data_IF_569071422330
#
_entry.id   IF_569071422330
#
_cell.length_a   1.000
_cell.length_b   1.000
_cell.length_c   1.000
_cell.angle_alpha   90.00
_cell.angle_beta   90.00
_cell.angle_gamma   90.00
#
_symmetry.space_group_name_H-M   'P 1'
#
loop_
_entity.id
_entity.type
_entity.pdbx_description
1 polymer ?
#
# COMPACT_ATOMS: atom_id res chain seq x y z
N UNK A 1 -13.40 -12.26 31.08
CA UNK A 1 -13.93 -13.21 30.93
C UNK A 1 -12.30 -13.86 30.59
N UNK A 2 -11.95 -15.32 30.33
CA UNK A 2 -10.80 -15.57 30.39
C UNK A 2 -10.38 -15.82 28.91
N UNK A 3 -8.92 -15.55 28.32
CA UNK A 3 -8.42 -15.16 27.13
C UNK A 3 -8.89 -15.99 25.97
N UNK A 4 -9.09 -17.54 26.49
CA UNK A 4 -9.33 -18.50 25.64
C UNK A 4 -10.96 -18.34 24.86
N UNK A 5 -11.85 -18.22 26.70
CA UNK A 5 -13.02 -17.80 25.48
C UNK A 5 -13.38 -16.77 24.70
N UNK A 6 -12.66 -15.36 24.90
CA UNK A 6 -12.37 -14.19 23.87
C UNK A 6 -11.99 -15.02 22.35
N UNK A 7 -11.02 -15.89 22.46
CA UNK A 7 -10.36 -15.87 21.14
C UNK A 7 -11.42 -16.67 20.63
N UNK A 8 -12.65 -17.55 21.61
CA UNK A 8 -13.20 -18.47 20.59
C UNK A 8 -14.33 -17.79 20.00
N UNK A 9 -14.76 -16.56 20.91
CA UNK A 9 -15.83 -15.96 20.05
C UNK A 9 -15.46 -15.19 19.16
N UNK A 10 -14.38 -14.29 19.07
CA UNK A 10 -14.03 -13.32 18.06
C UNK A 10 -14.26 -14.03 16.50
N UNK A 11 -12.78 -15.14 17.02
CA UNK A 11 -12.67 -15.61 15.74
C UNK A 11 -13.65 -16.66 14.98
N UNK A 12 -14.19 -17.45 15.63
CA UNK A 12 -15.94 -17.88 14.79
C UNK A 12 -16.89 -17.02 14.87
N UNK A 13 -16.77 -15.77 15.24
CA UNK A 13 -17.75 -14.58 14.50
C UNK A 13 -16.75 -14.02 13.26
N UNK A 14 -15.44 -14.06 13.23
CA UNK A 14 -14.73 -13.56 12.08
C UNK A 14 -14.70 -14.17 11.09
N UNK A 15 -14.63 -15.34 11.14
CA UNK A 15 -15.36 -16.85 10.44
C UNK A 15 -16.10 -17.31 9.66
N UNK A 16 -17.38 -17.16 10.77
CA UNK A 16 -18.42 -17.34 10.09
C UNK A 16 -18.83 -15.73 9.48
N UNK A 17 -18.61 -14.69 9.88
CA UNK A 17 -19.26 -13.67 8.89
C UNK A 17 -18.73 -13.19 7.11
N UNK A 18 -16.94 -13.60 7.73
CA UNK A 18 -16.98 -13.77 5.68
C UNK A 18 -17.11 -14.48 4.89
N UNK A 19 -17.50 -15.95 5.69
CA UNK A 19 -18.46 -16.78 4.64
C UNK A 19 -19.43 -16.52 4.76
N UNK A 20 -19.67 -16.10 5.31
CA UNK A 20 -21.84 -15.72 5.23
C UNK A 20 -21.67 -14.63 4.11
N UNK A 21 -20.71 -13.67 4.37
CA UNK A 21 -20.41 -11.92 3.50
C UNK A 21 -19.86 -12.41 1.91
N UNK A 22 -19.17 -13.67 1.63
CA UNK A 22 -18.80 -13.89 0.27
C UNK A 22 -19.77 -15.04 -0.41
N UNK A 23 -20.33 -15.62 0.35
CA UNK A 23 -21.74 -16.40 -0.14
C UNK A 23 -23.04 -15.83 -0.30
N UNK A 24 -23.57 -14.24 0.42
CA UNK A 24 -24.41 -13.60 -0.02
C UNK A 24 -23.93 -12.51 -1.23
N UNK A 25 -23.04 -12.25 -1.10
CA UNK A 25 -22.22 -11.75 -2.23
C UNK A 25 -22.04 -12.57 -3.45
N UNK A 26 -21.93 -13.69 -3.41
CA UNK A 26 -21.86 -14.30 -4.75
C UNK A 26 -23.03 -14.99 -4.99
N UNK A 27 -23.96 -15.62 -4.00
CA UNK A 27 -25.70 -15.52 -4.49
C UNK A 27 -26.18 -14.17 -5.31
N UNK A 28 -25.74 -13.45 -4.83
CA UNK A 28 -26.68 -11.96 -5.32
C UNK A 28 -26.41 -12.31 -6.91
N UNK A 29 -24.64 -12.74 -7.02
CA UNK A 29 -23.89 -12.39 -8.64
C UNK A 29 -24.87 -13.42 -9.19
N UNK A 30 -24.92 -14.51 -8.95
CA UNK A 30 -25.52 -15.54 -9.41
C UNK A 30 -27.13 -16.11 -9.64
N UNK A 31 -27.83 -14.83 -8.68
CA UNK A 31 -29.54 -14.64 -9.13
C UNK A 31 -29.15 -13.73 -10.10
N UNK A 32 -29.01 -12.83 -10.27
CA UNK A 32 -29.01 -10.76 -10.85
C UNK A 32 -28.14 -11.15 -12.24
N UNK A 33 -27.52 -12.36 -12.29
CA UNK A 33 -26.38 -12.39 -13.53
C UNK A 33 -26.66 -13.49 -14.34
N UNK A 34 -27.75 -13.48 -15.10
CA UNK A 34 -28.20 -14.95 -16.19
C UNK A 34 -27.14 -15.52 -17.01
N UNK A 35 -26.23 -14.54 -17.49
CA UNK A 35 -25.23 -14.83 -18.28
C UNK A 35 -23.53 -15.59 -17.36
N UNK A 36 -23.74 -15.53 -15.89
CA UNK A 36 -22.84 -16.46 -15.27
C UNK A 36 -23.29 -18.00 -15.30
N UNK A 37 -24.48 -18.10 -15.65
CA UNK A 37 -24.82 -19.48 -16.06
C UNK A 37 -24.68 -20.74 -14.91
N UNK A 38 -24.66 -20.35 -13.51
CA UNK A 38 -24.02 -21.44 -12.68
C UNK A 38 -24.56 -22.53 -12.59
N UNK A 39 -24.14 -23.46 -12.21
CA UNK A 39 -24.81 -24.69 -11.59
C UNK A 39 -25.50 -24.87 -10.79
N UNK A 40 -26.79 -25.78 -10.88
CA UNK A 40 -27.60 -25.32 -9.69
C UNK A 40 -26.97 -25.70 -7.98
N UNK A 41 -26.10 -26.76 -8.17
CA UNK A 41 -24.98 -26.60 -6.89
C UNK A 41 -24.35 -25.85 -6.10
N UNK A 42 -23.80 -24.45 -7.40
CA UNK A 42 -23.18 -23.38 -7.07
C UNK A 42 -23.89 -22.18 -6.34
N UNK A 43 -25.68 -22.16 -6.39
CA UNK A 43 -26.48 -21.38 -6.23
C UNK A 43 -27.04 -22.24 -4.53
N UNK A 44 -27.13 -23.55 -4.60
CA UNK A 44 -27.84 -24.40 -3.31
C UNK A 44 -26.34 -24.42 -2.80
N UNK A 45 -24.88 -24.48 -3.02
CA UNK A 45 -24.07 -23.94 -1.91
C UNK A 45 -23.55 -23.29 -1.45
N UNK A 46 -23.79 -22.00 -1.98
CA UNK A 46 -23.69 -20.38 -1.09
C UNK A 46 -25.10 -20.16 -0.47
N UNK A 47 -26.35 -20.60 -0.65
CA UNK A 47 -27.48 -21.11 0.18
C UNK A 47 -26.97 -21.51 1.67
N UNK A 48 -26.45 -23.11 1.32
CA UNK A 48 -26.20 -23.66 2.34
C UNK A 48 -25.08 -22.82 3.52
N UNK A 49 -24.22 -21.92 2.90
CA UNK A 49 -23.01 -21.43 3.31
C UNK A 49 -24.11 -20.44 4.70
N UNK A 50 -24.97 -19.85 3.57
CA UNK A 50 -25.73 -18.60 4.59
C UNK A 50 -26.67 -19.22 5.51
N UNK A 51 -27.28 -20.09 5.17
CA UNK A 51 -28.47 -20.90 6.47
C UNK A 51 -27.61 -21.17 7.75
N UNK A 52 -25.83 -22.02 7.58
CA UNK A 52 -25.32 -22.36 8.69
C UNK A 52 -24.24 -21.25 9.24
N UNK A 53 -23.56 -20.43 8.09
CA UNK A 53 -23.02 -19.18 9.00
C UNK A 53 -23.60 -18.45 9.46
N UNK A 54 -24.50 -17.66 8.85
CA UNK A 54 -25.34 -16.83 9.16
C UNK A 54 -25.78 -16.83 10.83
N UNK A 55 -26.10 -18.27 11.34
CA UNK A 55 -26.95 -18.51 12.42
C UNK A 55 -25.71 -18.48 13.94
N UNK A 56 -24.30 -19.14 12.63
CA UNK A 56 -23.09 -18.91 13.73
C UNK A 56 -23.12 -17.48 13.96
N UNK A 57 -22.84 -17.05 13.03
CA UNK A 57 -22.20 -15.62 13.35
C UNK A 57 -22.65 -14.29 14.40
N UNK A 58 -24.70 -14.72 14.46
CA UNK A 58 -25.07 -14.07 14.40
C UNK A 58 -25.01 -13.83 16.40
N UNK A 59 -25.42 -15.61 16.49
CA UNK A 59 -24.96 -15.96 17.73
C UNK A 59 -23.59 -15.84 18.60
N UNK A 60 -22.95 -15.98 17.96
CA UNK A 60 -21.45 -15.56 18.93
C UNK A 60 -21.00 -13.93 18.79
N UNK A 61 -21.52 -13.34 17.89
CA UNK A 61 -21.52 -11.65 17.76
C UNK A 61 -22.85 -11.11 18.83
N UNK A 62 -23.59 -11.97 18.95
CA UNK A 62 -24.35 -10.83 20.02
C UNK A 62 -23.92 -11.27 21.37
N UNK A 63 -23.88 -12.49 21.64
CA UNK A 63 -22.89 -12.99 22.54
C UNK A 63 -21.99 -11.97 23.16
N UNK A 64 -20.55 -11.78 22.43
CA UNK A 64 -19.69 -10.59 22.50
C UNK A 64 -20.22 -9.34 22.67
N UNK A 65 -21.44 -9.18 22.07
CA UNK A 65 -22.23 -7.67 22.28
C UNK A 65 -22.48 -7.60 24.16
N UNK A 66 -23.36 -8.28 23.79
CA UNK A 66 -23.70 -8.64 25.45
C UNK A 66 -22.85 -8.11 26.33
N UNK A 67 -21.50 -9.23 26.40
CA UNK A 67 -20.69 -9.13 27.13
C UNK A 67 -20.08 -8.12 26.97
N UNK A 68 -19.57 -7.06 26.28
CA UNK A 68 -18.96 -5.64 25.98
C UNK A 68 -20.30 -5.20 26.68
N UNK A 69 -21.53 -5.03 26.42
CA UNK A 69 -22.32 -4.06 27.14
C UNK A 69 -22.30 -4.34 28.70
N UNK A 70 -22.20 -5.85 29.06
CA UNK A 70 -21.64 -5.63 30.72
C UNK A 70 -20.73 -4.88 31.65
N UNK A 71 -19.30 -5.10 31.08
CA UNK A 71 -18.06 -4.90 31.28
C UNK A 71 -17.16 -3.92 30.33
N UNK A 72 -17.17 -2.73 31.11
CA UNK A 72 -15.56 -1.58 29.94
C UNK A 72 -14.54 -2.71 30.01
N UNK A 73 -13.79 -3.93 30.28
CA UNK A 73 -12.88 -4.75 30.55
C UNK A 73 -12.69 -5.22 29.44
N UNK A 74 -14.25 -5.90 28.65
CA UNK A 74 -14.58 -6.37 27.47
C UNK A 74 -14.40 -5.38 26.61
N UNK A 75 -15.01 -4.20 26.30
CA UNK A 75 -14.90 -3.06 25.44
C UNK A 75 -13.81 -2.36 24.97
N UNK A 76 -12.51 -2.66 26.32
CA UNK A 76 -11.35 -2.19 26.24
C UNK A 76 -10.33 -3.33 25.70
N UNK A 77 -10.70 -4.57 25.63
CA UNK A 77 -10.24 -5.99 24.91
C UNK A 77 -9.45 -5.45 23.95
N UNK A 78 -8.38 -5.84 23.90
CA UNK A 78 -7.33 -6.29 22.42
C UNK A 78 -8.13 -7.26 21.76
N UNK A 79 -8.46 -8.04 21.99
CA UNK A 79 -8.87 -9.78 21.25
C UNK A 79 -10.25 -8.93 20.05
N UNK A 80 -10.97 -7.60 20.94
CA UNK A 80 -12.37 -7.48 20.83
C UNK A 80 -12.16 -6.13 19.48
N UNK A 81 -11.13 -5.49 19.56
CA UNK A 81 -10.40 -4.21 18.56
C UNK A 81 -10.47 -5.23 17.64
N UNK A 82 -9.26 -6.30 17.74
CA UNK A 82 -8.37 -7.18 17.01
C UNK A 82 -9.31 -7.56 15.82
N UNK A 83 -10.63 -8.19 16.17
CA UNK A 83 -11.93 -8.59 15.57
C UNK A 83 -12.40 -7.38 14.67
N UNK A 84 -12.42 -5.88 15.16
CA UNK A 84 -13.65 -5.49 14.95
C UNK A 84 -12.71 -4.55 13.89
N UNK A 85 -11.34 -4.19 14.13
CA UNK A 85 -10.93 -3.66 13.06
C UNK A 85 -10.46 -4.87 11.98
N UNK A 86 -9.97 -5.53 12.33
CA UNK A 86 -9.71 -7.12 11.20
C UNK A 86 -11.10 -7.32 10.36
N UNK A 87 -12.03 -7.07 11.21
CA UNK A 87 -13.36 -7.14 10.24
C UNK A 87 -13.47 -6.05 9.21
N UNK A 88 -13.23 -4.61 9.36
CA UNK A 88 -13.39 -3.37 8.86
C UNK A 88 -11.91 -3.45 7.97
N UNK A 89 -11.05 -4.02 8.48
CA UNK A 89 -9.93 -4.05 6.95
C UNK A 89 -10.78 -5.45 5.83
N UNK A 90 -10.89 -6.39 6.36
CA UNK A 90 -11.98 -7.71 5.70
C UNK A 90 -12.64 -7.27 4.60
N UNK A 91 -13.43 -5.92 4.87
CA UNK A 91 -14.43 -5.37 4.00
C UNK A 91 -13.77 -4.53 3.17
N UNK A 92 -13.08 -3.38 3.72
CA UNK A 92 -12.52 -2.46 3.30
C UNK A 92 -11.95 -2.59 2.05
N UNK A 93 -11.00 -3.51 2.09
CA UNK A 93 -9.71 -3.97 1.56
C UNK A 93 -10.83 -4.71 -0.38
N UNK A 94 -11.50 -5.51 -0.25
CA UNK A 94 -12.08 -6.21 -0.93
C UNK A 94 -12.96 -4.90 -1.45
N UNK A 95 -13.76 -3.87 -0.85
CA UNK A 95 -14.68 -2.46 -1.46
C UNK A 95 -13.67 -1.70 -2.11
N UNK A 96 -12.70 -1.35 -1.69
CA UNK A 96 -11.85 -0.28 -2.98
C UNK A 96 -11.66 -0.94 -3.88
N UNK A 97 -11.03 -2.26 -3.69
CA UNK A 97 -10.59 -3.38 -5.17
C UNK A 97 -12.39 -3.36 -5.71
N UNK A 98 -13.13 -3.58 -5.39
CA UNK A 98 -14.62 -3.32 -6.49
C UNK A 98 -14.81 -2.34 -7.26
N UNK A 99 -14.69 -0.73 -5.67
CA UNK A 99 -14.67 0.23 -6.58
C UNK A 99 -13.70 0.92 -7.48
N UNK A 100 -12.81 0.04 -7.63
CA UNK A 100 -11.74 0.51 -8.78
C UNK A 100 -12.13 -0.71 -9.64
N UNK A 101 -12.72 -1.93 -10.01
CA UNK A 101 -12.93 -2.37 -10.77
C UNK A 101 -14.19 -2.11 -11.48
N UNK A 102 -14.85 -1.41 -10.73
CA UNK A 102 -16.61 -0.82 -11.11
C UNK A 102 -16.28 0.61 -11.98
N UNK A 103 -15.37 1.65 -11.47
CA UNK A 103 -14.92 2.75 -12.46
C UNK A 103 -14.12 2.27 -13.36
N UNK A 104 -13.46 1.21 -13.71
CA UNK A 104 -12.73 0.43 -14.38
C UNK A 104 -13.74 0.04 -15.87
N UNK A 105 -15.04 -0.55 -15.13
CA UNK A 105 -16.26 -1.16 -16.23
C UNK A 105 -16.84 0.02 -16.84
N UNK A 106 -17.01 1.08 -15.76
CA UNK A 106 -17.44 2.41 -16.31
C UNK A 106 -16.76 2.98 -17.53
N UNK A 107 -15.27 3.25 -17.63
CA UNK A 107 -14.75 3.44 -18.43
C UNK A 107 -14.12 2.83 -19.48
N UNK A 108 -14.53 1.61 -19.43
CA UNK A 108 -14.48 0.34 -20.53
C UNK A 108 -13.29 0.14 -20.25
N UNK A 109 -12.46 -0.16 -19.46
CA UNK A 109 -10.66 0.11 -19.58
C UNK A 109 -10.44 -1.66 -19.37
N UNK A 110 -9.59 -2.04 -20.68
CA UNK A 110 -9.87 -3.69 -20.51
C UNK A 110 -8.02 -3.72 -19.61
N UNK A 111 -8.33 -3.94 -18.34
CA UNK A 111 -7.12 -4.40 -17.86
C UNK A 111 -6.77 -5.49 -17.76
N UNK A 112 -5.55 -5.53 -17.47
CA UNK A 112 -4.98 -7.20 -17.32
C UNK A 112 -4.76 -7.94 -16.42
N UNK A 113 -5.40 -7.40 -15.08
CA UNK A 113 -5.79 -7.25 -13.70
C UNK A 113 -7.01 -7.98 -13.55
N UNK A 114 -8.06 -8.36 -15.02
CA UNK A 114 -9.76 -8.31 -14.89
C UNK A 114 -10.10 -9.02 -13.84
N UNK A 115 -10.89 -9.13 -12.95
CA UNK A 115 -11.05 -10.03 -11.79
C UNK A 115 -12.08 -10.69 -11.81
N UNK A 116 -12.96 -10.34 -12.74
CA UNK A 116 -14.37 -10.39 -13.16
C UNK A 116 -14.74 -11.67 -13.99
N UNK A 117 -15.47 -12.71 -13.86
CA UNK A 117 -15.19 -13.59 -15.36
C UNK A 117 -15.27 -13.04 -16.67
N UNK A 118 -14.59 -13.58 -17.48
CA UNK A 118 -14.40 -13.19 -18.77
C UNK A 118 -15.34 -12.51 -20.20
N UNK A 119 -16.71 -13.09 -19.53
CA UNK A 119 -17.69 -13.51 -20.62
C UNK A 119 -18.73 -12.31 -20.02
N UNK A 120 -18.37 -11.70 -19.31
CA UNK A 120 -19.74 -10.64 -18.94
C UNK A 120 -19.37 -9.42 -19.56
N UNK A 121 -20.46 -8.68 -19.90
CA UNK A 121 -20.56 -7.35 -20.73
C UNK A 121 -20.59 -6.42 -19.37
N UNK A 122 -19.91 -4.98 -20.30
CA UNK A 122 -19.79 -4.06 -19.57
C UNK A 122 -21.15 -3.73 -18.08
N UNK A 123 -21.98 -4.20 -18.89
CA UNK A 123 -23.63 -3.43 -18.55
C UNK A 123 -23.30 -4.67 -17.29
N UNK A 124 -23.46 -5.60 -17.36
CA UNK A 124 -23.09 -6.49 -16.10
C UNK A 124 -21.92 -6.85 -15.35
N UNK A 125 -20.96 -6.20 -15.95
CA UNK A 125 -19.59 -6.21 -14.32
C UNK A 125 -19.50 -5.26 -14.08
N UNK A 126 -20.56 -4.06 -14.13
CA UNK A 126 -21.23 -2.52 -13.42
C UNK A 126 -21.63 -3.57 -11.98
N UNK A 127 -23.03 -4.41 -12.63
CA UNK A 127 -24.10 -4.89 -11.43
C UNK A 127 -22.89 -5.65 -10.68
N UNK A 128 -21.96 -6.52 -11.13
CA UNK A 128 -21.28 -7.65 -10.86
C UNK A 128 -20.70 -7.11 -9.46
N UNK A 129 -20.06 -5.46 -9.47
CA UNK A 129 -19.29 -4.81 -8.79
C UNK A 129 -20.13 -4.11 -7.84
N UNK A 130 -20.85 -3.47 -8.27
CA UNK A 130 -22.50 -3.13 -7.39
C UNK A 130 -22.76 -3.87 -6.59
N UNK A 131 -23.00 -4.79 -6.87
CA UNK A 131 -23.94 -6.01 -5.46
C UNK A 131 -22.19 -6.03 -4.21
N UNK A 132 -21.46 -6.30 -4.62
CA UNK A 132 -20.35 -6.31 -3.26
C UNK A 132 -20.14 -5.02 -3.14
N UNK A 133 -19.84 -4.28 -3.43
CA UNK A 133 -19.73 -2.46 -3.13
C UNK A 133 -21.26 -2.47 -1.77
N UNK A 134 -22.33 -2.67 -2.08
CA UNK A 134 -23.49 -2.75 -1.68
C UNK A 134 -23.26 -3.63 -0.03
N UNK A 135 -22.84 -4.62 0.06
CA UNK A 135 -22.94 -5.43 1.12
C UNK A 135 -21.78 -5.36 2.04
N UNK A 136 -20.62 -5.18 1.14
CA UNK A 136 -19.31 -4.58 1.60
C UNK A 136 -19.31 -3.76 2.47
N UNK A 137 -20.08 -2.86 1.54
CA UNK A 137 -20.54 -1.36 2.42
C UNK A 137 -21.76 -1.17 3.66
N UNK A 138 -22.46 -2.28 3.63
CA UNK A 138 -23.37 -1.87 4.70
C UNK A 138 -23.10 -2.67 6.17
N UNK A 139 -22.61 -3.94 6.09
CA UNK A 139 -21.37 -4.44 6.82
C UNK A 139 -20.24 -4.01 7.44
N UNK A 140 -19.44 -3.16 6.12
CA UNK A 140 -18.68 -2.03 7.18
C UNK A 140 -18.56 -0.63 7.24
N UNK A 141 -20.06 -0.64 7.32
CA UNK A 141 -20.50 1.11 7.89
C UNK A 141 -21.33 -0.19 9.59
N UNK A 142 -21.78 -0.74 9.53
CA UNK A 142 -22.34 -1.76 11.11
C UNK A 142 -21.43 -1.38 11.76
N UNK A 143 -20.16 -2.36 11.69
CA UNK A 143 -18.88 -2.20 12.32
C UNK A 143 -18.21 -1.54 12.38
N UNK A 144 -18.45 -0.37 11.79
CA UNK A 144 -17.56 0.90 12.31
C UNK A 144 -18.55 1.96 12.95
N UNK A 145 -19.67 1.97 12.91
CA UNK A 145 -20.49 2.77 13.81
C UNK A 145 -20.11 1.86 15.31
N UNK A 146 -20.33 0.66 15.18
CA UNK A 146 -20.03 -0.32 16.18
C UNK A 146 -18.68 -0.18 17.30
N UNK A 147 -17.80 0.20 16.70
CA UNK A 147 -16.50 1.10 17.08
C UNK A 147 -16.57 2.54 17.54
N UNK A 148 -17.40 3.40 16.14
CA UNK A 148 -17.92 4.49 17.24
C UNK A 148 -18.40 5.00 18.26
N UNK A 149 -19.92 3.89 18.35
CA UNK A 149 -20.58 3.79 19.97
C UNK A 149 -19.25 3.62 20.70
N UNK A 150 -18.33 3.16 20.78
CA UNK A 150 -17.73 2.02 21.99
C UNK A 150 -16.68 3.30 22.57
N UNK A 151 -16.28 4.35 21.76
CA UNK A 151 -15.37 5.21 21.92
C UNK A 151 -15.66 6.06 22.72
N UNK A 152 -16.54 6.88 23.53
CA UNK A 152 -16.74 7.96 24.26
C UNK A 152 -15.94 7.90 25.61
N UNK A 153 -15.01 8.81 25.59
CA UNK A 153 -14.35 9.12 27.22
C UNK A 153 -13.78 8.67 27.70
N UNK A 154 -13.47 7.58 27.47
CA UNK A 154 -12.44 6.53 28.13
C UNK A 154 -11.06 5.85 27.47
N UNK A 155 -10.06 6.87 27.91
CA UNK A 155 -8.35 6.53 27.56
C UNK A 155 -8.02 5.00 27.08
N UNK A 156 -7.89 5.19 25.86
CA UNK A 156 -8.09 3.49 25.22
C UNK A 156 -6.09 2.57 26.20
N UNK A 157 -6.68 1.57 26.50
CA UNK A 157 -5.42 0.90 27.27
C UNK A 157 -4.77 0.07 26.92
N UNK A 158 -3.74 -0.50 26.88
CA UNK A 158 -2.25 -1.52 26.37
C UNK A 158 -2.62 -1.33 24.57
N UNK A 159 -2.71 -2.36 24.42
CA UNK A 159 -2.71 -2.71 22.90
C UNK A 159 -3.83 -1.82 21.65
N UNK A 160 -4.83 -1.56 22.34
CA UNK A 160 -5.71 -1.18 21.58
C UNK A 160 -5.47 -0.20 21.04
N UNK A 161 -4.68 0.95 20.65
CA UNK A 161 -4.28 2.31 19.88
C UNK A 161 -3.06 1.56 18.78
N UNK A 162 -2.38 0.67 19.29
CA UNK A 162 -1.67 -0.15 18.40
C UNK A 162 -2.82 -0.89 17.37
N UNK A 163 -3.94 -1.28 17.77
CA UNK A 163 -4.26 -2.59 16.22
C UNK A 163 -5.42 -1.12 15.25
N UNK A 164 -5.61 0.16 16.01
CA UNK A 164 -6.14 1.44 15.61
C UNK A 164 -5.06 1.89 14.64
N UNK A 165 -4.35 2.13 15.09
CA UNK A 165 -3.08 2.78 14.10
C UNK A 165 -2.44 1.79 13.14
N UNK A 166 -2.52 0.10 13.32
CA UNK A 166 -1.95 -0.81 12.23
C UNK A 166 -3.31 -0.51 11.17
N UNK A 167 -4.51 -0.79 11.79
CA UNK A 167 -6.03 -0.18 10.46
C UNK A 167 -5.90 0.87 9.46
N UNK A 168 -5.37 2.17 10.64
CA UNK A 168 -5.28 3.98 9.59
C UNK A 168 -3.98 3.69 9.17
N UNK A 169 -2.90 3.27 9.68
CA UNK A 169 -1.80 3.65 8.45
C UNK A 169 -1.70 2.66 7.81
N UNK A 170 -2.06 1.59 7.37
CA UNK A 170 -2.18 0.27 6.84
C UNK A 170 -2.91 0.95 5.60
N UNK A 171 -4.01 1.33 5.60
CA UNK A 171 -4.96 2.11 4.33
C UNK A 171 -4.58 3.05 4.15
N UNK A 172 -3.66 4.07 4.62
CA UNK A 172 -2.82 5.31 4.05
C UNK A 172 -1.86 4.87 3.32
N UNK A 173 -1.03 3.79 3.71
CA UNK A 173 0.10 3.22 3.26
C UNK A 173 -0.37 2.47 1.78
N UNK A 174 -1.31 1.98 1.71
CA UNK A 174 -2.20 0.83 0.40
C UNK A 174 -2.48 2.31 -0.49
N UNK A 175 -3.34 3.47 -0.04
CA UNK A 175 -3.75 4.70 -0.74
C UNK A 175 -2.87 5.06 -1.15
N UNK A 176 -1.68 5.47 -0.62
CA UNK A 176 -0.59 6.00 -1.30
C UNK A 176 0.40 5.39 -1.70
N UNK A 177 0.53 3.92 -1.86
CA UNK A 177 0.74 3.21 -2.94
C UNK A 177 0.06 3.39 -3.99
N UNK A 178 -0.88 3.50 -4.31
CA UNK A 178 -1.51 3.65 -5.39
C UNK A 178 -1.41 4.66 -5.87
N UNK A 179 -1.67 5.56 -5.46
CA UNK A 179 -1.74 6.99 -5.44
C UNK A 179 -0.07 7.44 -6.79
N UNK A 180 0.93 7.17 -5.76
CA UNK A 180 2.95 7.17 -6.36
C UNK A 180 2.87 6.37 -7.53
N UNK A 181 2.14 5.54 -7.46
CA UNK A 181 2.21 4.37 -8.89
C UNK A 181 1.55 4.89 -10.30
N UNK A 182 0.33 5.68 -9.04
CA UNK A 182 -0.83 6.73 -10.32
C UNK A 182 0.17 7.54 -11.18
N UNK A 183 0.72 8.43 -10.36
CA UNK A 183 0.88 9.90 -10.43
C UNK A 183 2.66 9.19 -11.21
N UNK A 184 3.35 8.55 -10.79
CA UNK A 184 4.83 8.44 -12.18
C UNK A 184 4.10 7.89 -12.99
N UNK A 185 3.32 7.03 -13.46
CA UNK A 185 2.72 6.49 -14.95
C UNK A 185 2.14 7.65 -15.38
N UNK A 186 1.21 8.50 -14.93
CA UNK A 186 1.03 9.46 -15.65
C UNK A 186 1.92 10.34 -16.18
N UNK A 187 2.91 10.87 -15.49
CA UNK A 187 4.22 11.33 -15.69
C UNK A 187 4.68 10.97 -16.82
N UNK A 188 4.48 9.36 -16.30
CA UNK A 188 4.77 8.64 -17.70
C UNK A 188 4.90 9.18 -19.29
N UNK A 189 3.57 8.85 -18.99
CA UNK A 189 2.36 9.24 -20.35
C UNK A 189 2.13 10.36 -20.82
N UNK A 190 2.61 11.75 -19.59
CA UNK A 190 2.82 12.79 -20.01
C UNK A 190 4.13 13.44 -21.17
N UNK A 191 4.84 12.90 -20.06
CA UNK A 191 6.60 12.90 -20.78
C UNK A 191 6.70 12.17 -22.10
N UNK A 192 5.57 10.95 -22.64
CA UNK A 192 5.85 10.22 -23.75
C UNK A 192 5.15 11.29 -24.94
N UNK A 193 4.32 11.99 -24.40
CA UNK A 193 3.87 13.43 -25.63
C UNK A 193 5.00 13.91 -26.16
N UNK A 194 5.57 14.44 -25.30
CA UNK A 194 6.60 15.73 -25.80
C UNK A 194 8.01 15.06 -26.54
N UNK A 195 7.81 13.62 -27.05
CA UNK A 195 8.95 13.27 -28.04
C UNK A 195 9.13 13.21 -29.72
N UNK A 196 9.73 13.21 -30.47
CA UNK A 196 10.00 13.16 -31.56
C UNK A 196 9.61 11.86 -32.42
N UNK A 197 9.30 11.05 -31.71
CA UNK A 197 8.60 10.01 -32.12
C UNK A 197 7.44 9.77 -30.87
N UNK A 198 6.32 9.96 -31.61
CA UNK A 198 5.16 9.00 -30.35
C UNK A 198 5.63 7.70 -30.48
N UNK A 199 6.06 7.04 -29.52
CA UNK A 199 6.22 5.95 -28.98
C UNK A 199 4.51 5.69 -28.73
N UNK A 200 4.47 5.08 -29.88
CA UNK A 200 3.23 4.48 -29.37
C UNK A 200 2.87 4.22 -27.62
N UNK A 201 1.28 4.79 -27.42
CA UNK A 201 1.67 4.31 -25.64
C UNK A 201 1.11 3.11 -25.41
N UNK A 202 1.01 2.29 -26.33
CA UNK A 202 0.91 0.55 -26.19
C UNK A 202 2.71 0.14 -25.89
N UNK A 203 3.35 0.66 -26.32
CA UNK A 203 4.43 0.22 -26.40
C UNK A 203 5.51 0.39 -24.99
N UNK A 204 4.54 1.45 -24.38
CA UNK A 204 4.93 1.58 -23.10
C UNK A 204 4.26 0.98 -21.70
N UNK A 205 3.39 0.21 -22.24
CA UNK A 205 2.07 -0.27 -21.65
C UNK A 205 1.20 0.78 -20.38
N UNK A 206 1.29 2.03 -20.99
CA UNK A 206 0.21 2.70 -19.77
C UNK A 206 -0.67 2.88 -20.15
N UNK A 207 -1.98 2.39 -19.31
CA UNK A 207 -3.44 2.08 -19.24
C UNK A 207 -3.83 3.55 -18.59
N UNK A 208 -3.90 4.88 -19.60
CA UNK A 208 -4.04 6.00 -18.36
C UNK A 208 -5.42 5.67 -18.26
N UNK A 209 -6.37 5.16 -18.73
CA UNK A 209 -7.43 4.90 -18.12
C UNK A 209 -7.40 3.94 -17.03
N UNK A 210 -6.62 3.14 -16.54
CA UNK A 210 -6.04 2.52 -15.42
C UNK A 210 -5.94 3.10 -14.51
N UNK A 211 -4.98 4.21 -15.11
CA UNK A 211 -4.15 5.14 -14.04
C UNK A 211 -4.76 6.16 -13.21
N UNK A 212 -5.44 6.59 -14.04
CA UNK A 212 -7.04 7.84 -13.56
C UNK A 212 -7.50 6.53 -12.76
N UNK A 213 -8.19 5.80 -13.07
CA UNK A 213 -8.89 4.97 -11.92
C UNK A 213 -8.24 4.82 -11.00
N UNK A 214 -7.13 4.34 -10.74
CA UNK A 214 -6.33 4.49 -9.75
C UNK A 214 -5.59 5.19 -8.89
N UNK A 215 -5.71 6.60 -9.55
CA UNK A 215 -5.94 7.41 -9.03
C UNK A 215 -7.07 8.02 -7.83
N UNK A 216 -8.39 8.12 -8.89
CA UNK A 216 -9.29 8.25 -8.41
C UNK A 216 -9.42 7.48 -7.17
N UNK A 217 -9.10 6.12 -6.58
CA UNK A 217 -9.31 5.04 -5.56
C UNK A 217 -8.61 5.66 -4.64
N UNK A 218 -6.95 5.26 -5.11
CA UNK A 218 -5.74 5.71 -3.89
C UNK A 218 -5.73 6.60 -3.44
N UNK A 219 -5.95 7.94 -4.12
CA UNK A 219 -5.80 9.26 -3.55
C UNK A 219 -7.04 9.80 -2.04
N UNK A 220 -8.09 9.13 -2.58
CA UNK A 220 -9.22 10.03 -1.70
C UNK A 220 -8.99 8.36 -0.15
N UNK A 221 -8.43 7.28 -0.80
CA UNK A 221 -7.92 6.18 0.65
C UNK A 221 -6.80 7.28 1.20
N UNK A 222 -5.96 7.01 0.47
CA UNK A 222 -4.74 8.04 1.10
C UNK A 222 -5.18 9.35 2.26
N UNK A 223 -5.88 10.17 2.00
CA UNK A 223 -6.32 11.07 2.22
C UNK A 223 -6.75 10.88 3.41
N UNK A 224 -8.35 10.05 3.60
CA UNK A 224 -8.77 10.48 4.23
C UNK A 224 -8.34 9.09 5.33
N UNK A 225 -7.25 8.01 5.15
CA UNK A 225 -6.73 7.45 6.47
C UNK A 225 -5.85 8.35 7.18
N UNK A 226 -4.94 8.89 6.41
CA UNK A 226 -3.74 9.88 6.32
C UNK A 226 -4.37 11.38 7.32
N UNK A 227 -5.46 11.51 6.93
CA UNK A 227 -5.85 12.83 7.36
C UNK A 227 -6.13 12.20 9.34
N UNK A 228 -6.97 11.07 9.32
CA UNK A 228 -7.22 10.46 10.44
C UNK A 228 -6.54 10.32 11.27
N UNK A 229 -5.03 9.73 10.74
CA UNK A 229 -3.68 9.66 11.64
C UNK A 229 -3.42 11.05 11.79
N UNK A 230 -3.32 12.16 11.38
CA UNK A 230 -3.26 13.51 11.49
C UNK A 230 -3.99 14.39 12.75
N UNK A 231 -5.32 13.55 12.86
CA UNK A 231 -6.40 13.82 14.28
C UNK A 231 -5.98 13.16 15.05
N UNK A 232 -5.48 11.94 15.33
CA UNK A 232 -5.19 11.34 16.27
C UNK A 232 -3.94 12.03 16.86
N UNK A 233 -2.73 12.41 15.82
CA UNK A 233 -1.56 12.83 16.52
C UNK A 233 -1.60 14.15 17.12
N UNK A 234 -2.63 14.96 16.35
CA UNK A 234 -2.95 16.35 16.86
C UNK A 234 -4.08 16.54 18.10
N UNK A 235 -4.48 15.47 18.69
CA UNK A 235 -5.49 15.40 19.49
C UNK A 235 -4.78 15.48 20.99
N UNK A 236 -5.41 14.91 21.76
CA UNK A 236 -4.75 15.39 23.16
C UNK A 236 -3.82 14.46 23.54
N UNK A 237 -3.99 13.15 23.50
CA UNK A 237 -3.02 11.98 23.76
C UNK A 237 -1.86 12.11 23.46
N UNK A 238 -1.05 12.32 24.52
CA UNK A 238 0.20 11.89 24.11
C UNK A 238 0.95 10.77 23.37
N UNK A 239 0.00 9.52 23.83
CA UNK A 239 0.40 8.58 23.29
C UNK A 239 0.43 8.25 22.09
N UNK A 240 -0.57 9.06 21.20
CA UNK A 240 -0.63 9.24 19.52
C UNK A 240 0.61 10.05 19.26
N UNK A 241 0.93 11.18 19.93
CA UNK A 241 2.47 11.76 19.54
C UNK A 241 3.68 10.92 19.87
N UNK A 242 3.77 10.40 20.73
CA UNK A 242 4.38 9.30 21.14
C UNK A 242 4.86 7.79 20.11
N UNK A 243 3.75 7.81 18.94
CA UNK A 243 3.54 6.46 18.41
C UNK A 243 4.80 6.26 17.44
N UNK A 244 5.59 4.91 17.87
CA UNK A 244 6.63 4.45 16.99
C UNK A 244 5.81 3.88 15.71
N UNK A 245 4.76 3.90 15.65
CA UNK A 245 4.07 3.47 14.26
C UNK A 245 3.95 4.36 13.15
N UNK A 246 3.29 5.59 13.96
CA UNK A 246 3.18 6.39 12.78
C UNK A 246 5.03 6.88 11.85
N UNK A 247 6.01 7.28 12.97
CA UNK A 247 7.20 7.09 13.08
C UNK A 247 7.55 6.18 11.92
N UNK A 248 7.29 4.87 12.26
CA UNK A 248 7.72 4.03 11.31
C UNK A 248 7.29 4.08 9.53
N UNK A 249 5.67 4.44 9.48
CA UNK A 249 5.15 4.64 8.53
C UNK A 249 5.90 5.93 7.66
N UNK A 250 6.21 6.96 8.28
CA UNK A 250 6.71 8.40 8.03
C UNK A 250 8.09 8.09 7.29
N UNK A 251 8.77 7.72 8.36
CA UNK A 251 10.41 6.99 7.62
C UNK A 251 10.69 5.93 6.35
N UNK A 252 9.39 5.15 6.73
CA UNK A 252 9.37 4.01 5.78
C UNK A 252 8.99 5.06 4.11
N UNK A 253 7.92 5.76 4.22
CA UNK A 253 7.39 6.68 2.94
C UNK A 253 8.77 7.77 2.48
N UNK A 254 9.73 7.98 3.08
CA UNK A 254 11.03 8.54 2.88
C UNK A 254 11.85 7.68 1.98
N UNK A 255 12.17 6.59 3.07
CA UNK A 255 12.95 5.40 2.57
C UNK A 255 12.59 5.10 1.01
N UNK A 256 11.40 4.54 1.09
CA UNK A 256 10.60 4.30 -0.84
C UNK A 256 10.62 5.45 -1.67
N UNK A 257 10.32 6.46 -0.96
CA UNK A 257 10.75 8.07 -2.19
C UNK A 257 12.32 7.79 -2.73
N UNK A 258 13.32 8.06 -1.44
CA UNK A 258 14.85 8.43 -1.48
C UNK A 258 15.27 6.87 -2.43
N UNK A 259 15.18 5.84 -2.25
CA UNK A 259 15.13 4.73 -3.14
C UNK A 259 15.24 4.91 -4.31
N UNK A 260 13.93 5.03 -4.59
CA UNK A 260 13.05 5.13 -6.06
C UNK A 260 13.61 6.27 -6.76
N UNK A 261 14.20 7.48 -6.24
CA UNK A 261 14.72 8.72 -6.44
C UNK A 261 16.37 8.43 -7.19
N UNK A 262 17.26 7.24 -6.68
CA UNK A 262 18.36 7.33 -6.43
C UNK A 262 18.73 6.38 -7.05
N UNK A 263 17.77 5.42 -7.30
CA UNK A 263 17.87 4.29 -8.14
C UNK A 263 17.87 4.78 -9.60
N UNK A 264 16.68 5.53 -9.42
CA UNK A 264 16.28 6.48 -11.04
C UNK A 264 17.85 7.29 -11.88
N UNK A 265 18.02 8.14 -10.52
CA UNK A 265 19.32 9.16 -10.92
C UNK A 265 20.58 8.12 -11.35
N UNK A 266 20.92 6.96 -10.70
CA UNK A 266 21.93 5.79 -10.83
C UNK A 266 21.67 5.63 -12.56
N UNK A 267 20.72 5.03 -12.86
CA UNK A 267 20.25 4.30 -14.35
C UNK A 267 20.25 5.65 -15.13
N UNK A 268 19.87 6.95 -14.90
CA UNK A 268 20.67 8.02 -15.70
C UNK A 268 21.79 8.51 -15.98
N UNK A 269 22.71 8.58 -14.40
CA UNK A 269 24.15 8.57 -14.51
C UNK A 269 24.91 7.01 -15.39
N UNK A 270 24.57 6.00 -15.24
CA UNK A 270 25.04 4.98 -15.86
C UNK A 270 24.69 5.14 -17.54
N UNK A 271 23.10 5.33 -18.33
CA UNK A 271 22.95 5.93 -19.19
C UNK A 271 24.20 7.20 -19.86
N UNK A 272 24.40 8.12 -19.11
CA UNK A 272 24.81 8.91 -19.75
C UNK A 272 26.09 8.45 -19.39
N UNK A 273 26.82 7.61 -18.84
CA UNK A 273 28.62 7.38 -19.16
C UNK A 273 28.31 6.48 -20.41
N UNK A 274 27.64 5.72 -20.35
CA UNK A 274 27.17 5.01 -21.70
C UNK A 274 27.74 5.93 -23.35
N UNK A 275 26.97 6.77 -23.16
CA UNK A 275 27.32 7.63 -23.94
C UNK A 275 28.91 8.35 -24.41
N UNK A 276 28.97 8.95 -22.92
CA UNK A 276 30.34 9.09 -22.80
C UNK A 276 31.51 8.20 -23.64
N UNK A 277 31.41 6.94 -23.26
CA UNK A 277 31.90 5.71 -23.87
C UNK A 277 31.50 5.60 -25.31
N UNK A 278 30.67 6.26 -25.73
CA UNK A 278 30.59 5.81 -27.51
C UNK A 278 29.87 4.75 -27.45
N UNK A 279 29.04 4.08 -26.62
CA UNK A 279 27.71 3.45 -26.42
C UNK A 279 26.50 3.82 -26.23
N UNK A 280 25.62 2.94 -26.93
CA UNK A 280 23.99 3.65 -27.05
C UNK A 280 23.56 4.03 -25.75
N UNK A 281 22.68 4.79 -25.26
CA UNK A 281 21.73 5.16 -24.25
C UNK A 281 21.44 3.86 -23.81
N UNK A 282 21.01 3.41 -22.76
CA UNK A 282 20.24 2.52 -21.97
C UNK A 282 19.12 2.75 -21.06
N UNK A 283 17.81 2.63 -21.73
CA UNK A 283 16.35 2.58 -21.26
C UNK A 283 16.03 4.33 -21.66
N UNK A 284 15.11 4.28 -21.90
CA UNK A 284 14.52 5.76 -22.07
C UNK A 284 14.40 6.64 -20.78
N UNK A 285 14.87 7.73 -20.75
CA UNK A 285 15.71 8.82 -19.65
C UNK A 285 14.11 9.87 -18.93
N UNK A 286 13.11 9.23 -20.07
CA UNK A 286 11.11 9.72 -19.39
C UNK A 286 11.11 9.38 -18.32
N UNK A 287 10.93 7.68 -18.48
CA UNK A 287 11.20 6.66 -17.15
C UNK A 287 11.63 7.16 -15.89
N UNK A 288 12.88 7.47 -16.02
CA UNK A 288 13.23 7.71 -15.01
C UNK A 288 12.96 9.00 -14.15
N UNK A 289 12.67 9.64 -14.98
CA UNK A 289 12.61 11.02 -14.47
C UNK A 289 11.01 11.16 -13.92
N UNK A 290 10.17 10.79 -14.51
CA UNK A 290 8.77 10.29 -14.22
C UNK A 290 8.88 9.85 -12.82
N UNK A 291 9.89 8.69 -12.31
CA UNK A 291 10.13 7.93 -10.99
C UNK A 291 10.73 9.12 -9.99
N UNK A 292 11.77 9.53 -10.32
CA UNK A 292 12.04 10.94 -9.79
C UNK A 292 11.45 12.16 -8.89
N UNK A 293 10.40 12.30 -10.18
CA UNK A 293 9.40 13.25 -9.63
C UNK A 293 8.14 12.78 -8.99
N UNK A 294 7.92 12.03 -9.24
CA UNK A 294 6.79 10.69 -8.02
C UNK A 294 7.33 10.18 -6.93
N UNK A 295 8.49 10.28 -6.89
CA UNK A 295 9.33 9.76 -5.68
C UNK A 295 9.60 10.94 -4.75
N UNK A 296 10.25 11.94 -5.44
CA UNK A 296 10.80 13.26 -4.69
C UNK A 296 9.45 13.89 -4.47
N UNK A 297 7.71 14.05 -4.71
CA UNK A 297 6.97 14.25 -4.02
C UNK A 297 6.36 13.54 -2.89
N UNK A 298 6.72 12.13 -3.62
CA UNK A 298 6.36 11.16 -2.29
C UNK A 298 7.42 11.66 -1.07
N UNK A 299 8.50 11.73 -0.54
CA UNK A 299 9.68 12.32 -0.25
C UNK A 299 9.27 13.78 0.72
N UNK A 300 9.34 14.67 -0.16
CA UNK A 300 9.30 15.97 0.27
C UNK A 300 8.29 16.22 1.37
N UNK A 301 7.24 15.52 0.85
CA UNK A 301 5.65 15.94 1.50
C UNK A 301 5.99 15.09 3.42
N UNK A 302 6.89 13.92 2.94
CA UNK A 302 6.98 12.98 4.17
C UNK A 302 7.69 13.37 5.26
N UNK A 303 8.81 13.74 4.33
CA UNK A 303 10.02 14.38 5.24
C UNK A 303 9.57 16.43 5.83
N UNK A 304 9.23 16.63 5.59
CA UNK A 304 8.37 18.21 5.70
C UNK A 304 7.48 17.92 6.60
N UNK A 305 6.80 16.49 6.68
CA UNK A 305 5.69 16.36 8.07
C UNK A 305 6.56 15.85 8.90
N UNK A 306 7.66 14.85 9.26
CA UNK A 306 8.67 14.33 9.97
C UNK A 306 9.26 15.74 10.50
N UNK A 307 9.53 16.70 9.90
CA UNK A 307 10.32 17.93 10.86
C UNK A 307 9.18 18.54 11.38
N UNK A 308 7.81 18.75 11.24
CA UNK A 308 6.94 19.12 11.55
C UNK A 308 6.46 18.83 12.97
N UNK A 309 6.10 17.48 12.82
CA UNK A 309 6.23 16.79 13.74
C UNK A 309 7.30 16.61 15.16
N UNK A 310 8.60 16.59 14.28
CA UNK A 310 9.36 16.96 15.39
C UNK A 310 9.91 18.42 16.38
N UNK A 311 9.30 19.54 15.42
CA UNK A 311 9.05 20.31 16.23
C UNK A 311 7.79 21.03 16.91
N UNK A 312 7.00 19.69 16.41
CA UNK A 312 5.88 20.17 17.84
C UNK A 312 5.37 19.48 19.25
N UNK A 313 6.44 17.97 19.22
CA UNK A 313 6.63 17.05 20.31
C UNK A 313 8.12 16.53 20.09
N UNK A 314 8.57 16.18 21.55
CA UNK A 314 9.75 15.76 22.02
C UNK A 314 9.90 14.49 21.18
N UNK A 315 11.08 13.62 20.79
CA UNK A 315 11.15 12.67 20.29
C UNK A 315 10.87 11.63 21.77
N UNK A 316 10.32 10.47 21.48
CA UNK A 316 10.30 9.67 22.54
C UNK A 316 11.52 8.82 22.12
N UNK A 317 12.04 7.41 23.44
CA UNK A 317 12.91 6.56 23.51
C UNK A 317 12.52 5.40 21.84
N UNK A 318 11.49 5.21 22.06
CA UNK A 318 10.87 3.93 21.04
C UNK A 318 10.87 4.60 19.43
N UNK A 319 10.76 6.02 19.25
CA UNK A 319 10.91 6.66 18.02
C UNK A 319 11.89 6.70 17.62
N UNK A 320 13.12 7.27 18.60
CA UNK A 320 14.83 7.20 18.59
C UNK A 320 14.92 5.83 17.55
N UNK A 321 14.83 4.76 18.27
CA UNK A 321 14.84 3.49 17.84
C UNK A 321 14.61 3.37 16.21
N UNK A 322 13.42 3.99 15.75
CA UNK A 322 13.05 3.73 14.21
C UNK A 322 13.88 4.91 14.02
N UNK A 323 14.28 6.14 14.23
CA UNK A 323 14.65 7.30 13.30
C UNK A 323 16.32 6.53 13.18
N UNK A 324 17.00 5.81 14.08
CA UNK A 324 18.47 5.10 13.77
C UNK A 324 18.19 4.08 13.23
N UNK A 325 17.48 2.59 13.48
CA UNK A 325 17.05 2.22 12.36
C UNK A 325 17.22 2.81 10.58
N UNK A 326 15.94 3.68 10.69
CA UNK A 326 16.30 4.07 9.14
C UNK A 326 17.32 4.65 8.94
N UNK A 327 18.00 5.58 9.59
CA UNK A 327 19.58 5.92 9.43
C UNK A 327 20.54 4.64 8.51
N UNK A 328 20.47 3.99 9.68
CA UNK A 328 21.69 2.30 9.62
C UNK A 328 21.45 2.20 8.36
N UNK A 329 19.79 1.88 7.88
CA UNK A 329 19.37 0.95 6.57
C UNK A 329 19.94 2.15 5.15
N UNK A 330 19.42 3.58 5.36
CA UNK A 330 19.88 4.01 4.41
C UNK A 330 21.31 4.60 3.93
N UNK A 331 22.57 4.65 4.88
CA UNK A 331 23.68 4.32 4.94
C UNK A 331 24.47 2.86 4.72
N UNK A 332 23.80 1.84 4.56
CA UNK A 332 23.88 0.43 5.03
C UNK A 332 23.59 0.48 2.85
N UNK A 333 22.48 0.62 2.57
CA UNK A 333 22.38 0.57 1.01
C UNK A 333 23.08 1.69 0.54
N UNK A 334 23.29 2.73 0.56
CA UNK A 334 24.47 3.79 0.24
C UNK A 334 25.88 3.00 0.02
N UNK A 335 26.34 2.56 1.17
CA UNK A 335 27.66 1.84 1.41
C UNK A 335 27.54 0.28 0.24
N UNK A 336 26.44 -0.34 0.57
CA UNK A 336 26.14 -1.53 -0.69
C UNK A 336 26.58 -1.05 -1.81
N UNK A 337 26.29 -0.09 -2.15
CA UNK A 337 26.31 0.60 -3.53
C UNK A 337 27.72 1.13 -4.17
N UNK A 338 28.37 2.03 -3.07
CA UNK A 338 29.49 2.01 -3.73
C UNK A 338 30.48 0.81 -3.39
N UNK A 339 30.49 0.20 -2.86
CA UNK A 339 31.36 -1.63 -2.21
C UNK A 339 30.97 -2.19 -3.51
N UNK A 340 29.78 -2.28 -3.87
CA UNK A 340 29.79 -2.70 -5.40
C UNK A 340 29.73 -2.43 -6.64
N UNK A 341 30.06 -0.83 -6.46
CA UNK A 341 30.81 -0.33 -7.39
C UNK A 341 31.69 -0.24 -7.70
N UNK A 342 32.89 0.11 -6.76
CA UNK A 342 34.37 -0.12 -6.47
C UNK A 342 35.11 -1.89 -7.01
N UNK A 343 33.97 -2.60 -6.58
CA UNK A 343 34.23 -3.87 -6.70
C UNK A 343 33.71 -3.84 -8.26
N UNK A 344 33.25 -4.02 -8.94
CA UNK A 344 32.62 -3.91 -10.12
C UNK A 344 33.58 -3.04 -10.61
N UNK A 345 34.15 -1.99 -10.76
CA UNK A 345 35.24 -1.44 -11.53
C UNK A 345 36.83 -1.85 -11.17
N UNK A 346 37.14 -2.30 -10.31
CA UNK A 346 38.25 -3.15 -9.73
C UNK A 346 37.96 -4.21 -10.58
N UNK A 347 37.39 -4.65 -10.95
CA UNK A 347 36.53 -6.39 -11.91
C UNK A 347 36.90 -6.04 -13.31
N UNK A 348 36.74 -4.76 -13.71
CA UNK A 348 36.86 -4.37 -15.24
C UNK A 348 38.02 -3.90 -15.42
N UNK A 349 39.24 -3.16 -14.27
CA UNK A 349 40.28 -3.03 -14.89
C UNK A 349 41.26 -4.60 -14.91
N UNK A 350 40.67 -5.21 -14.08
CA UNK A 350 41.48 -6.60 -13.92
C UNK A 350 41.44 -7.53 -14.91
N UNK A 351 39.48 -7.39 -15.61
CA UNK A 351 39.18 -8.04 -16.95
C UNK A 351 40.23 -7.58 -18.33
N UNK A 352 39.88 -6.18 -18.20
CA UNK A 352 41.20 -5.17 -19.29
C UNK A 352 42.33 -5.69 -19.45
N UNK A 353 43.07 -6.09 -18.19
CA UNK A 353 44.04 -6.42 -18.80
C UNK A 353 44.65 -7.69 -20.00
N UNK A 354 43.62 -8.78 -19.69
CA UNK A 354 43.18 -9.68 -20.30
C UNK A 354 42.47 -9.69 -22.00
N UNK A 355 40.89 -9.10 -21.70
CA UNK A 355 40.57 -8.93 -23.13
C UNK A 355 40.50 -7.86 -23.44
N UNK A 356 40.26 -7.20 -24.53
CA UNK A 356 40.14 -6.23 -24.64
C UNK A 356 38.98 -5.25 -24.57
N UNK A 357 39.10 -3.72 -24.56
CA UNK A 357 38.25 -3.07 -23.40
C UNK A 357 37.22 -2.67 -24.67
N UNK A 358 36.08 -3.92 -24.89
CA UNK A 358 34.91 -3.86 -25.52
C UNK A 358 33.71 -3.09 -25.12
N UNK A 359 32.90 -3.73 -25.68
CA UNK A 359 31.45 -3.47 -25.60
C UNK A 359 30.94 -3.49 -24.20
N UNK A 360 31.31 -4.39 -23.41
CA UNK A 360 30.76 -5.55 -22.48
C UNK A 360 31.60 -4.76 -20.90
N UNK A 361 32.54 -4.45 -21.26
CA UNK A 361 33.37 -3.89 -20.29
C UNK A 361 33.11 -2.15 -19.97
N UNK A 362 32.73 -1.69 -21.35
CA UNK A 362 32.27 -0.43 -21.05
C UNK A 362 30.41 -0.42 -20.42
N UNK A 363 30.04 -0.94 -20.56
CA UNK A 363 28.94 -1.36 -20.24
C UNK A 363 28.88 -1.28 -18.65
N UNK A 364 29.47 -2.14 -17.86
CA UNK A 364 29.88 -2.72 -16.84
C UNK A 364 29.88 -1.44 -15.97
N UNK A 365 31.30 -0.20 -16.36
CA UNK A 365 32.58 -0.04 -16.08
C UNK A 365 31.08 1.71 -16.16
N UNK A 366 29.88 1.52 -16.92
CA UNK A 366 28.93 2.35 -16.61
C UNK A 366 28.36 2.67 -15.52
N UNK A 367 27.93 0.83 -15.36
CA UNK A 367 26.87 1.12 -14.51
C UNK A 367 27.51 0.92 -12.70
N UNK A 368 28.87 0.47 -12.52
CA UNK A 368 29.66 0.70 -11.61
C UNK A 368 30.06 1.77 -10.76
N UNK A 369 30.46 2.55 -11.80
CA UNK A 369 30.69 3.71 -11.81
C UNK A 369 29.91 5.09 -11.30
N UNK A 370 28.38 4.67 -11.85
CA UNK A 370 27.33 5.39 -11.87
C UNK A 370 27.04 4.85 -9.99
N UNK A 371 27.05 3.58 -9.89
CA UNK A 371 26.63 3.07 -8.11
C UNK A 371 27.57 3.50 -7.16
N UNK A 372 28.72 3.94 -7.82
CA UNK A 372 29.64 4.80 -6.42
C UNK A 372 28.89 6.34 -6.60
N UNK A 373 29.13 7.09 -7.69
CA UNK A 373 28.72 8.17 -7.48
C UNK A 373 27.21 8.02 -6.82
N UNK A 374 26.35 7.60 -6.78
CA UNK A 374 25.31 7.51 -6.33
C UNK A 374 25.16 7.07 -4.58
N UNK A 375 26.00 6.24 -4.33
CA UNK A 375 26.35 5.45 -3.55
C UNK A 375 26.61 6.38 -2.33
N UNK A 376 27.96 6.56 -2.68
CA UNK A 376 28.22 7.43 -1.81
C UNK A 376 27.89 8.86 -1.00
N UNK A 377 27.50 9.20 -1.51
CA UNK A 377 26.37 10.58 -0.54
C UNK A 377 25.44 9.93 0.39
N UNK A 378 24.78 9.58 -0.39
CA UNK A 378 23.70 7.73 0.48
C UNK A 378 24.33 7.29 1.65
N UNK A 379 25.57 7.01 1.67
CA UNK A 379 25.84 6.87 2.91
C UNK A 379 26.45 8.14 3.63
N UNK A 380 27.15 8.96 3.11
CA UNK A 380 28.29 9.46 3.95
C UNK A 380 26.75 10.45 4.83
N UNK A 381 25.61 10.77 4.53
CA UNK A 381 24.91 11.90 4.46
C UNK A 381 24.19 11.51 6.14
N UNK A 382 23.75 9.60 5.97
CA UNK A 382 23.14 9.67 7.38
C UNK A 382 24.24 9.18 8.46
N UNK A 383 25.35 8.60 7.93
CA UNK A 383 26.43 8.20 8.91
C UNK A 383 27.00 9.64 9.45
N UNK A 384 26.82 10.43 8.87
CA UNK A 384 27.33 12.25 10.30
C UNK A 384 26.27 12.44 10.99
N UNK A 385 25.27 11.97 10.87
CA UNK A 385 24.07 12.17 11.86
C UNK A 385 24.02 11.27 12.44
N UNK A 386 24.17 9.98 12.37
CA UNK A 386 24.35 9.04 14.15
C UNK A 386 25.43 9.45 14.49
#
# INVERSE_FOLDING_TARGET
>A
MSSVRRWYVYLVSAISLQAATWAVIALLRNLALSRLNPPPTAIAFEIAVIVIGLPVYLVHWLWGQRLAGRADEERQAVLRHLYLYGTLAGFLGPFATNTFDLIGSLLQVKSTLDRQPSNLTSGNAVVYHMLALLVLGALWFYHKRTVSIESPGIPERGGVPTVRRLYVLGFSASGLTMTIIAIINLLRWLMAQFGVQQISTSLLGVGLTAEITRLIVGLPLWLVFWLWAGRLFNGPSEAERESALRKFYLYGAVSVGAMGAITSATAILASLFRSILGLPSSGDIRVQISIILGMGVLWAYHAWVIRGDAAQAGEAPRQAGVRRLYAYLIAGIGLAALLVGLGGDVSVIIRSLDQSFGSELRVQLSWFTAAIIAGLPVWILPWRQL
#
